data_IF_588383159338
#
_entry.id   IF_588383159338
#
_cell.length_a   1.000
_cell.length_b   1.000
_cell.length_c   1.000
_cell.angle_alpha   90.00
_cell.angle_beta   90.00
_cell.angle_gamma   90.00
#
_symmetry.space_group_name_H-M   'P 1'
#
loop_
_entity.id
_entity.type
_entity.pdbx_description
1 polymer ?
#
# COMPACT_ATOMS: atom_id res chain seq x y z
N UNK A 1 12.74 -1.04 -5.44
CA UNK A 1 12.03 -0.58 -4.90
C UNK A 1 11.01 -0.59 -4.35
N UNK A 2 10.32 -0.69 -3.38
CA UNK A 2 8.61 -0.75 -3.46
C UNK A 2 7.46 0.39 -3.56
N UNK A 3 8.03 1.02 -4.70
CA UNK A 3 7.90 2.67 -5.26
C UNK A 3 6.46 2.66 -4.90
N UNK A 4 5.34 1.62 -5.16
CA UNK A 4 3.75 1.52 -5.15
C UNK A 4 3.08 1.43 -3.68
N UNK A 5 4.10 0.97 -2.71
CA UNK A 5 3.30 0.90 -1.38
C UNK A 5 3.54 2.26 -0.50
N UNK A 6 2.04 2.48 -0.51
CA UNK A 6 1.76 4.13 -0.02
C UNK A 6 1.47 4.22 1.75
N UNK A 7 2.22 4.65 2.27
CA UNK A 7 1.30 5.05 3.71
C UNK A 7 -0.18 5.07 3.69
N UNK A 8 -0.52 4.07 4.82
CA UNK A 8 -2.26 4.24 4.78
C UNK A 8 -2.51 4.72 6.21
N UNK A 9 -1.79 4.75 7.15
CA UNK A 9 -2.41 5.38 8.21
C UNK A 9 -2.64 6.60 8.55
N UNK A 10 -3.76 6.98 9.39
CA UNK A 10 -4.20 8.47 9.76
C UNK A 10 -4.75 9.19 8.50
N UNK A 11 -5.46 8.70 7.58
CA UNK A 11 -6.53 8.92 6.35
C UNK A 11 -7.97 8.81 7.08
N UNK A 12 -8.78 10.42 6.68
CA UNK A 12 -9.32 10.67 6.69
C UNK A 12 -10.29 10.65 5.46
N UNK A 13 -11.74 9.56 4.89
CA UNK A 13 -11.85 8.66 5.55
C UNK A 13 -10.78 7.50 5.05
N UNK A 14 -10.86 6.45 6.53
CA UNK A 14 -9.70 5.13 6.94
C UNK A 14 -9.49 4.80 5.16
N UNK A 15 -8.24 4.39 5.20
CA UNK A 15 -7.61 3.42 4.24
C UNK A 15 -8.50 2.10 3.81
N UNK A 16 -9.12 2.03 2.96
CA UNK A 16 -10.01 0.89 2.38
C UNK A 16 -9.53 -0.43 1.95
N UNK A 17 -10.39 -1.40 2.24
CA UNK A 17 -9.48 -2.73 2.12
C UNK A 17 -8.47 -3.40 0.89
N UNK A 18 -9.36 -2.35 -0.18
CA UNK A 18 -8.51 -2.45 -1.75
C UNK A 18 -7.10 -1.76 -1.41
N UNK A 19 -6.86 -0.61 -0.94
CA UNK A 19 -5.51 -0.13 -0.63
C UNK A 19 -4.73 -0.93 0.25
N UNK A 20 -5.18 -1.58 0.85
CA UNK A 20 -4.20 -2.58 1.88
C UNK A 20 -4.33 -3.82 1.17
N UNK A 21 -4.92 -4.59 0.27
CA UNK A 21 -4.49 -5.32 -0.38
C UNK A 21 -3.77 -5.29 -1.76
N UNK A 22 -3.68 -3.89 -2.02
CA UNK A 22 -2.84 -3.21 -3.30
C UNK A 22 -1.59 -3.55 -3.01
N UNK A 23 -1.44 -2.85 -1.20
CA UNK A 23 -0.02 -2.98 -0.97
C UNK A 23 0.58 -4.19 -0.56
N UNK A 24 -0.15 -5.09 0.15
CA UNK A 24 0.02 -6.48 0.20
C UNK A 24 0.77 -7.07 -0.96
N UNK A 25 -0.38 -7.13 -2.50
CA UNK A 25 0.38 -7.05 -3.08
C UNK A 25 1.75 -7.07 -3.93
N UNK A 26 1.82 -5.79 -3.54
CA UNK A 26 3.46 -5.40 -4.05
C UNK A 26 4.26 -5.34 -3.27
N UNK A 27 4.07 -6.12 -2.10
CA UNK A 27 4.80 -6.82 -0.81
C UNK A 27 5.29 -7.87 -0.81
N UNK A 28 4.36 -8.86 -1.53
CA UNK A 28 4.68 -10.06 -1.91
C UNK A 28 5.63 -10.25 -3.15
N UNK A 29 5.04 -9.39 -4.04
CA UNK A 29 5.93 -9.34 -5.29
C UNK A 29 7.48 -9.30 -4.40
N UNK A 30 7.53 -8.12 -4.39
CA UNK A 30 8.81 -7.38 -3.83
C UNK A 30 9.74 -8.50 -3.22
N UNK A 31 8.78 -9.10 -1.93
CA UNK A 31 9.68 -10.56 -1.16
C UNK A 31 10.06 -11.48 -2.03
N UNK A 32 8.89 -11.66 -2.92
CA UNK A 32 9.13 -13.51 -3.72
C UNK A 32 9.86 -13.04 -4.44
N UNK A 33 10.24 -11.75 -5.44
CA UNK A 33 11.35 -11.47 -6.66
C UNK A 33 10.72 -11.27 -7.79
N UNK A 34 9.33 -12.07 -7.68
CA UNK A 34 8.26 -12.42 -8.74
C UNK A 34 7.23 -11.26 -9.06
N UNK A 35 7.19 -10.97 -10.35
CA UNK A 35 6.21 -9.33 -10.58
C UNK A 35 4.87 -10.63 -10.92
N UNK A 36 4.79 -11.45 -11.57
CA UNK A 36 3.72 -12.18 -11.79
C UNK A 36 4.29 -13.63 -11.41
N UNK A 37 3.46 -14.23 -10.33
CA UNK A 37 3.38 -15.63 -9.88
C UNK A 37 3.34 -16.50 -11.24
N UNK A 38 3.99 -17.89 -11.50
CA UNK A 38 3.43 -19.09 -12.20
C UNK A 38 2.56 -19.39 -11.99
N UNK A 39 1.63 -20.34 -12.85
CA UNK A 39 0.13 -20.92 -12.92
C UNK A 39 0.62 -21.82 -11.68
N UNK A 40 1.67 -22.48 -11.03
CA UNK A 40 1.87 -23.19 -10.16
C UNK A 40 2.04 -22.51 -8.72
N UNK A 41 2.39 -21.42 -9.02
CA UNK A 41 2.15 -20.55 -7.63
C UNK A 41 1.35 -19.27 -6.92
N UNK A 42 0.15 -19.69 -8.69
CA UNK A 42 -1.01 -18.75 -7.95
C UNK A 42 -1.34 -18.55 -7.00
N UNK A 43 -1.62 -19.71 -6.22
CA UNK A 43 -2.79 -20.33 -5.23
C UNK A 43 -2.28 -19.90 -3.64
N UNK A 44 -0.52 -19.91 -3.69
CA UNK A 44 0.30 -19.75 -2.73
C UNK A 44 0.71 -18.16 -2.48
N UNK A 45 0.88 -17.68 -3.67
CA UNK A 45 0.43 -15.88 -3.70
C UNK A 45 -0.64 -15.41 -3.13
N UNK A 46 -2.08 -15.98 -3.86
CA UNK A 46 -3.31 -15.17 -3.21
C UNK A 46 -3.46 -15.35 -2.22
N UNK A 47 -2.59 -16.56 -1.38
CA UNK A 47 -2.90 -16.79 -0.09
C UNK A 47 -2.23 -15.76 0.95
N UNK A 48 -0.94 -15.93 0.60
CA UNK A 48 -0.08 -14.66 1.30
C UNK A 48 -0.24 -13.12 0.86
N UNK A 49 -1.68 -13.01 -0.47
CA UNK A 49 -1.54 -11.34 -0.11
C UNK A 49 -2.65 -11.37 0.45
N UNK A 50 -3.54 -12.27 0.64
CA UNK A 50 -4.64 -12.60 1.43
C UNK A 50 -4.28 -12.43 3.32
N UNK A 51 -3.40 -13.15 3.93
CA UNK A 51 -2.99 -13.30 4.81
C UNK A 51 -2.26 -11.74 5.61
N UNK A 52 -1.61 -11.28 4.42
CA UNK A 52 -0.62 -9.81 4.94
C UNK A 52 -1.97 -8.82 4.50
N UNK A 53 -2.94 -9.10 4.25
CA UNK A 53 -4.04 -7.89 3.63
C UNK A 53 -4.96 -7.75 4.99
N UNK A 54 -5.24 -9.16 5.63
CA UNK A 54 -5.34 -9.03 7.06
C UNK A 54 -5.20 -8.84 8.17
N UNK A 55 -3.52 -9.00 8.34
CA UNK A 55 -2.71 -8.19 9.23
C UNK A 55 -2.62 -6.89 9.17
N UNK A 56 -1.88 -6.40 7.72
CA UNK A 56 -2.00 -5.16 7.61
C UNK A 56 -3.21 -4.29 7.96
N UNK A 57 -4.77 -4.97 8.31
CA UNK A 57 -5.66 -4.36 8.53
C UNK A 57 -5.83 -3.86 9.55
N UNK A 58 -5.80 -4.91 10.36
CA UNK A 58 -5.60 -4.85 11.65
C UNK A 58 -5.05 -3.74 12.33
N UNK A 59 -3.64 -3.53 12.11
CA UNK A 59 -2.69 -2.75 12.21
C UNK A 59 -2.88 -1.79 11.99
N UNK A 60 -3.20 -1.33 10.80
CA UNK A 60 -3.82 0.07 10.73
C UNK A 60 -4.63 0.61 11.71
N UNK A 61 -6.02 -0.09 11.70
CA UNK A 61 -6.98 0.15 12.01
C UNK A 61 -6.73 0.27 13.88
N UNK A 62 -5.51 -0.01 14.42
CA UNK A 62 -5.36 -0.51 16.11
C UNK A 62 -4.30 0.70 16.11
N UNK A 63 -3.49 1.66 15.21
CA UNK A 63 -2.98 2.35 15.20
C UNK A 63 -3.45 3.73 15.61
N UNK A 64 -2.98 3.93 17.02
CA UNK A 64 -2.93 5.50 17.39
C UNK A 64 -2.27 6.18 17.26
N UNK A 65 -2.94 7.69 17.00
CA UNK A 65 -1.58 8.46 16.68
C UNK A 65 -2.08 9.97 16.78
N UNK A 66 -1.63 11.23 17.71
CA UNK A 66 -2.16 12.68 18.09
C UNK A 66 -2.43 13.47 16.93
N UNK A 67 -1.65 12.82 15.78
CA UNK A 67 -1.43 13.58 14.48
C UNK A 67 -2.80 13.96 14.14
N UNK A 68 -3.06 15.48 13.31
CA UNK A 68 -4.70 15.46 12.82
C UNK A 68 -4.71 14.46 11.41
N UNK A 69 -5.71 14.33 11.24
CA UNK A 69 -6.10 12.79 10.08
C UNK A 69 -5.47 13.61 8.61
N UNK A 70 -5.04 12.81 8.03
CA UNK A 70 -4.75 13.17 6.42
C UNK A 70 -5.88 13.43 5.28
N UNK A 71 -5.89 14.40 4.60
CA UNK A 71 -6.45 14.33 3.44
C UNK A 71 -5.74 13.84 2.13
N UNK A 72 -6.83 12.84 1.78
CA UNK A 72 -6.32 12.15 0.61
C UNK A 72 -6.00 12.88 -0.67
N UNK A 73 -6.68 13.41 -0.98
CA UNK A 73 -6.30 14.51 -2.41
C UNK A 73 -5.34 15.75 -1.93
N UNK A 74 -4.99 16.01 -1.10
CA UNK A 74 -3.97 16.76 -0.68
C UNK A 74 -2.50 16.14 -0.43
N UNK A 75 -2.69 14.82 -0.11
CA UNK A 75 -1.67 13.94 0.06
C UNK A 75 -1.43 13.17 -1.19
N UNK A 76 -2.56 13.25 -2.63
CA UNK A 76 -2.22 13.06 -4.15
C UNK A 76 -1.33 13.89 -4.79
N UNK A 77 -1.82 15.34 -4.77
CA UNK A 77 -1.39 16.62 -5.04
C UNK A 77 0.29 16.98 -4.25
N UNK A 78 0.75 16.82 -3.07
CA UNK A 78 1.76 16.80 -2.51
C UNK A 78 2.67 16.06 -3.22
N UNK A 79 1.97 14.86 -3.72
CA UNK A 79 2.67 13.49 -4.37
C UNK A 79 3.12 14.35 -6.11
N UNK A 80 1.98 14.80 -6.42
CA UNK A 80 1.98 15.30 -7.78
C UNK A 80 3.37 15.89 -8.31
N UNK A 81 3.23 17.37 -6.94
CA UNK A 81 4.20 18.18 -7.33
C UNK A 81 6.01 17.93 -6.86
N UNK A 82 5.64 16.50 -6.35
CA UNK A 82 7.32 15.89 -6.12
C UNK A 82 7.42 15.36 -7.24
N UNK A 83 6.85 14.75 -8.01
CA UNK A 83 6.89 14.01 -9.64
C UNK A 83 7.30 15.13 -10.30
N UNK A 84 6.96 16.09 -10.56
CA UNK A 84 6.92 17.02 -11.44
C UNK A 84 7.72 17.96 -11.21
N UNK A 85 8.77 18.00 -10.13
CA UNK A 85 10.29 18.76 -9.92
C UNK A 85 10.88 17.42 -9.65
N UNK A 86 10.51 16.45 -10.18
CA UNK A 86 11.84 15.11 -10.17
C UNK A 86 11.88 15.05 -12.26
N UNK A 87 10.87 15.22 -12.60
CA UNK A 87 11.10 14.92 -13.53
C UNK A 87 10.77 16.19 -14.65
N UNK A 88 11.18 17.52 -13.86
CA UNK A 88 11.30 18.49 -14.65
C UNK A 88 12.68 19.08 -15.68
N UNK A 89 13.78 17.82 -15.63
CA UNK A 89 14.66 18.23 -16.38
C UNK A 89 14.80 17.08 -17.25
#
# INVERSE_FOLDING_TARGET
MCRNIRPLNNFEPPATDDEVAAAALQFVRKVSGSTKPSSANQAIFDQAVHDITHVVRHLIDDLVTTAPPKDREVEAAKARERAALRYAR
#
